data_IF_550194399054
#
_entry.id   IF_550194399054
#
_cell.length_a   1.000
_cell.length_b   1.000
_cell.length_c   1.000
_cell.angle_alpha   90.00
_cell.angle_beta   90.00
_cell.angle_gamma   90.00
#
_symmetry.space_group_name_H-M   'P 1'
#
loop_
_entity.id
_entity.type
_entity.pdbx_description
1 polymer ?
#
# COMPACT_ATOMS: atom_id res chain seq x y z
N UNK A 1 -10.62 11.09 8.93
CA UNK A 1 -11.40 10.50 8.24
C UNK A 1 -10.71 9.82 6.94
N UNK A 2 -11.73 9.12 6.42
CA UNK A 2 -11.27 8.70 4.55
C UNK A 2 -12.10 8.84 3.90
N UNK A 3 -11.07 9.63 2.94
CA UNK A 3 -12.08 10.67 1.84
C UNK A 3 -12.03 9.40 0.77
N UNK A 4 -11.41 8.30 0.32
CA UNK A 4 -11.92 7.10 -0.59
C UNK A 4 -11.54 5.92 -0.30
N UNK A 5 -12.48 5.25 -0.51
CA UNK A 5 -12.69 3.38 -0.29
C UNK A 5 -12.64 3.05 -1.45
N UNK A 6 -12.40 1.55 -1.67
CA UNK A 6 -12.64 1.07 -2.92
C UNK A 6 -12.53 -0.80 -2.83
N UNK A 7 -13.27 -1.11 -3.19
CA UNK A 7 -12.94 -2.64 -3.61
C UNK A 7 -12.83 -2.70 -5.08
N UNK A 8 -12.11 -3.10 -5.66
CA UNK A 8 -11.61 -3.53 -6.94
C UNK A 8 -11.20 -5.48 -6.70
N UNK A 9 -12.42 -6.35 -6.80
CA UNK A 9 -12.01 -7.53 -6.89
C UNK A 9 -11.46 -8.01 -5.40
N UNK A 10 -9.74 -8.62 -5.88
CA UNK A 10 -8.66 -8.72 -4.96
C UNK A 10 -8.11 -7.11 -4.50
N UNK A 11 -8.18 -6.66 -4.72
CA UNK A 11 -7.19 -5.36 -4.19
C UNK A 11 -8.29 -4.33 -3.61
N UNK A 12 -7.89 -4.02 -2.62
CA UNK A 12 -8.61 -2.63 -1.50
C UNK A 12 -7.90 -1.01 -1.82
N UNK A 13 -8.78 -0.34 -2.08
CA UNK A 13 -8.22 1.05 -2.24
C UNK A 13 -8.46 1.67 -0.80
N UNK A 14 -7.66 2.62 -0.08
CA UNK A 14 -7.82 3.30 0.81
C UNK A 14 -7.39 4.63 1.12
N UNK A 15 -7.72 5.65 0.91
CA UNK A 15 -7.09 7.19 0.64
C UNK A 15 -7.82 7.71 2.03
N UNK A 16 -6.77 8.29 3.39
CA UNK A 16 -7.03 9.21 4.08
C UNK A 16 -7.33 10.83 3.58
N UNK A 17 -7.39 11.71 5.03
CA UNK A 17 -7.60 13.08 5.17
C UNK A 17 -6.33 13.58 4.46
N UNK A 18 -5.23 13.28 4.78
CA UNK A 18 -3.52 13.58 4.45
C UNK A 18 -3.82 13.85 2.82
N UNK A 19 -4.29 13.02 2.51
CA UNK A 19 -4.06 12.53 0.99
C UNK A 19 -3.46 11.10 0.35
N UNK A 20 -3.16 10.34 1.28
CA UNK A 20 -2.60 9.28 1.35
C UNK A 20 -3.03 8.31 0.99
N UNK A 21 -2.73 7.40 0.01
CA UNK A 21 -3.47 5.95 -0.29
C UNK A 21 -2.72 5.00 -0.39
N UNK A 22 -3.50 3.87 0.28
CA UNK A 22 -3.29 2.69 0.28
C UNK A 22 -3.98 1.79 -0.92
N UNK A 23 -3.51 0.73 -1.29
CA UNK A 23 -3.48 -0.05 -2.21
C UNK A 23 -3.16 -1.73 -1.48
N UNK A 24 -3.87 -2.58 -1.38
CA UNK A 24 -3.39 -3.72 -0.59
C UNK A 24 -4.73 -5.00 -1.51
N UNK A 25 -3.49 -6.07 -1.99
CA UNK A 25 -3.87 -7.21 -2.56
C UNK A 25 -3.36 -8.12 -1.98
N UNK A 26 -4.68 -9.28 -2.15
CA UNK A 26 -4.51 -10.57 -1.76
C UNK A 26 -4.47 -11.69 -2.31
N UNK A 27 -4.57 -13.14 -2.26
CA UNK A 27 -4.82 -14.29 -2.99
C UNK A 27 -6.32 -13.95 -2.95
N UNK A 28 -6.54 -14.96 -4.27
CA UNK A 28 -8.40 -14.89 -4.75
C UNK A 28 -8.94 -15.80 -4.30
N UNK A 29 -8.39 -16.95 -3.74
CA UNK A 29 -9.33 -18.35 -3.62
C UNK A 29 -8.43 -18.86 -2.63
N UNK A 30 -7.89 -18.44 -1.90
CA UNK A 30 -7.39 -18.78 -0.93
C UNK A 30 -7.24 -18.26 0.44
N UNK A 31 -7.27 -18.90 1.49
CA UNK A 31 -7.52 -17.99 3.22
C UNK A 31 -5.64 -18.02 3.17
N UNK A 32 -4.89 -17.98 2.67
CA UNK A 32 -3.39 -17.67 2.83
C UNK A 32 -3.24 -16.55 3.02
N UNK A 33 -2.22 -16.48 4.56
CA UNK A 33 -2.79 -14.90 5.15
C UNK A 33 -1.06 -14.53 4.40
N UNK A 34 -1.44 -13.77 2.98
CA UNK A 34 -0.50 -13.37 2.11
C UNK A 34 -1.13 -11.94 1.91
N UNK A 35 -0.17 -10.93 1.49
CA UNK A 35 -1.04 -9.38 1.16
C UNK A 35 0.49 -8.66 0.66
N UNK A 36 0.00 -7.65 0.05
CA UNK A 36 1.21 -6.49 -1.05
C UNK A 36 0.40 -5.20 -0.71
N UNK A 37 1.07 -4.34 0.24
CA UNK A 37 0.84 -3.45 0.89
C UNK A 37 1.65 -2.25 -0.48
N UNK A 38 1.18 -1.31 -1.09
CA UNK A 38 1.48 0.02 -1.87
C UNK A 38 0.79 1.19 -1.58
N UNK A 39 1.68 1.73 -0.61
CA UNK A 39 1.33 3.39 -0.22
C UNK A 39 2.17 4.31 -0.69
N UNK A 40 1.47 5.47 -1.40
CA UNK A 40 1.79 6.41 -1.94
C UNK A 40 1.46 8.08 -1.19
N UNK A 41 1.99 8.83 -0.67
CA UNK A 41 1.80 10.30 0.39
C UNK A 41 1.25 10.70 -1.53
N UNK A 42 0.81 11.99 -0.52
CA UNK A 42 -0.14 12.89 -1.57
C UNK A 42 1.47 13.75 -1.42
N UNK A 43 1.54 14.22 -3.21
CA UNK A 43 2.64 15.14 -3.31
C UNK A 43 3.19 15.11 -4.45
N UNK A 44 3.91 15.73 -4.94
CA UNK A 44 4.49 15.87 -6.21
C UNK A 44 5.34 14.89 -6.45
N UNK A 45 6.28 15.04 -5.42
CA UNK A 45 7.32 13.87 -5.57
C UNK A 45 7.29 12.99 -4.55
N UNK A 46 6.23 12.45 -4.06
CA UNK A 46 5.93 11.23 -3.51
C UNK A 46 5.90 9.85 -4.57
N UNK A 47 6.51 9.30 -3.89
CA UNK A 47 7.11 7.66 -4.69
C UNK A 47 6.25 6.95 -3.48
N UNK A 48 5.95 5.40 -4.22
CA UNK A 48 5.19 4.38 -3.72
C UNK A 48 6.17 3.70 -3.16
N UNK A 49 5.59 3.22 -1.80
CA UNK A 49 6.25 2.46 -0.93
C UNK A 49 5.74 1.54 -0.97
N UNK A 50 6.57 -0.10 -1.02
CA UNK A 50 5.55 -1.69 -1.45
C UNK A 50 6.00 -2.51 0.00
N UNK A 51 5.09 -2.82 0.62
CA UNK A 51 5.15 -3.83 1.90
C UNK A 51 5.24 -5.20 1.54
N UNK A 52 5.15 -6.30 1.97
CA UNK A 52 4.80 -7.72 1.71
C UNK A 52 4.53 -8.28 3.32
N UNK A 53 3.52 -8.99 3.66
CA UNK A 53 3.23 -9.19 4.88
C UNK A 53 2.23 -10.74 4.09
N UNK A 54 3.19 -11.70 5.34
CA UNK A 54 2.86 -13.11 5.44
C UNK A 54 2.03 -13.44 6.62
N UNK A 55 1.14 -13.50 6.95
CA UNK A 55 0.72 -14.01 8.30
C UNK A 55 1.58 -15.29 8.57
N UNK A 56 1.59 -16.07 9.92
CA UNK A 56 1.45 -17.56 10.09
C UNK A 56 0.36 -17.79 9.94
N UNK A 57 0.83 -19.24 9.07
CA UNK A 57 -0.59 -19.98 9.24
C UNK A 57 -0.57 -21.25 10.34
N UNK A 58 0.57 -21.23 11.11
CA UNK A 58 0.45 -21.94 12.41
C UNK A 58 0.53 -23.22 12.32
N UNK A 59 1.67 -23.53 10.89
CA UNK A 59 2.22 -24.82 10.57
C UNK A 59 3.83 -24.41 10.26
N UNK A 60 4.21 -25.29 11.14
CA UNK A 60 5.67 -24.88 10.89
C UNK A 60 6.51 -25.20 9.77
N UNK A 61 6.11 -26.25 9.28
CA UNK A 61 6.67 -26.67 7.66
C UNK A 61 6.07 -25.66 6.59
N UNK A 62 5.33 -24.42 6.61
CA UNK A 62 4.57 -24.03 5.75
C UNK A 62 4.79 -22.19 6.07
N UNK A 63 5.40 -21.81 7.62
CA UNK A 63 5.46 -20.70 8.36
C UNK A 63 6.69 -20.41 7.85
N UNK A 64 6.87 -18.87 7.19
CA UNK A 64 8.01 -18.36 6.97
C UNK A 64 8.85 -17.77 8.10
N UNK A 65 9.98 -18.07 8.50
CA UNK A 65 10.99 -17.96 9.53
C UNK A 65 11.78 -16.63 9.31
N UNK A 66 11.68 -16.19 10.90
CA UNK A 66 12.80 -14.31 10.89
C UNK A 66 13.64 -15.33 9.99
N UNK A 67 14.55 -14.19 9.61
CA UNK A 67 15.69 -14.44 9.06
C UNK A 67 15.48 -15.27 8.01
N UNK A 68 14.88 -15.70 7.42
CA UNK A 68 14.62 -16.69 5.82
C UNK A 68 14.25 -15.38 4.60
N UNK A 69 14.61 -15.57 3.62
CA UNK A 69 14.49 -14.80 2.44
C UNK A 69 13.37 -15.13 2.03
N UNK A 70 12.65 -14.45 1.45
CA UNK A 70 11.24 -14.94 0.74
C UNK A 70 11.90 -14.63 -0.99
N UNK A 71 11.71 -15.09 -1.83
CA UNK A 71 11.80 -14.59 -3.22
C UNK A 71 10.88 -14.24 -3.39
N UNK A 72 10.75 -12.91 -4.75
CA UNK A 72 9.92 -12.74 -5.38
C UNK A 72 9.10 -12.97 -6.87
N UNK A 73 8.55 -13.06 -7.54
CA UNK A 73 8.45 -13.92 -8.95
C UNK A 73 6.99 -13.21 -9.43
N UNK A 74 7.36 -12.29 -10.84
CA UNK A 74 6.89 -11.80 -11.62
C UNK A 74 6.92 -12.43 -12.78
N UNK A 75 5.55 -12.95 -13.25
CA UNK A 75 5.49 -14.08 -14.87
C UNK A 75 6.49 -14.88 -15.07
N UNK A 76 7.17 -15.37 -13.90
CA UNK A 76 7.97 -16.36 -13.80
C UNK A 76 9.09 -15.80 -13.96
N UNK A 77 9.90 -14.41 -13.53
CA UNK A 77 10.88 -13.66 -13.29
C UNK A 77 11.54 -13.35 -12.24
N UNK A 78 12.19 -14.04 -11.55
CA UNK A 78 13.12 -13.22 -10.28
C UNK A 78 12.89 -12.34 -9.99
N UNK A 79 12.59 -11.44 -9.18
CA UNK A 79 13.07 -9.91 -8.80
C UNK A 79 13.50 -9.66 -7.72
N UNK A 80 14.31 -10.84 -7.05
CA UNK A 80 15.55 -11.19 -5.86
C UNK A 80 14.28 -11.36 -4.77
N UNK A 81 15.12 -10.95 -3.67
CA UNK A 81 14.80 -11.52 -2.05
C UNK A 81 14.60 -10.38 -0.93
N UNK A 82 13.20 -10.61 -0.47
CA UNK A 82 13.29 -9.67 1.10
C UNK A 82 13.50 -10.90 1.95
N UNK A 83 14.15 -10.26 3.05
CA UNK A 83 14.71 -10.93 4.38
C UNK A 83 13.31 -10.91 5.10
N UNK A 84 12.94 -11.71 5.51
CA UNK A 84 11.32 -11.84 6.59
C UNK A 84 12.50 -11.70 8.30
N UNK A 85 11.49 -10.53 8.57
CA UNK A 85 12.73 -9.64 9.77
C UNK A 85 12.11 -9.53 11.22
N UNK A 86 10.66 -10.01 11.05
CA UNK A 86 9.99 -10.09 12.13
C UNK A 86 8.64 -10.43 11.80
N UNK A 87 8.00 -11.24 12.62
CA UNK A 87 6.65 -11.91 12.78
C UNK A 87 5.13 -10.38 13.06
N UNK A 88 5.95 -9.75 13.90
CA UNK A 88 5.04 -8.55 13.77
C UNK A 88 4.96 -7.30 13.26
N UNK A 89 5.54 -7.27 12.04
CA UNK A 89 5.26 -6.19 11.05
C UNK A 89 5.82 -6.56 9.82
N UNK A 90 4.89 -5.43 8.57
CA UNK A 90 5.55 -6.47 7.39
C UNK A 90 6.76 -6.03 6.70
N UNK A 91 7.44 -6.88 5.37
CA UNK A 91 8.89 -6.91 5.18
C UNK A 91 8.70 -5.97 3.89
N UNK A 92 9.46 -4.57 4.31
CA UNK A 92 9.70 -3.79 3.30
C UNK A 92 10.45 -4.10 1.53
N UNK A 93 9.66 -3.99 0.44
CA UNK A 93 10.29 -3.93 -0.48
C UNK A 93 11.29 -3.15 -1.15
N UNK A 94 12.47 -3.47 -1.93
CA UNK A 94 13.16 -2.33 -2.58
C UNK A 94 12.08 -1.33 -3.85
N UNK A 95 12.74 -0.76 -4.22
CA UNK A 95 12.22 0.23 -4.66
C UNK A 95 12.07 -0.33 -6.00
N UNK A 96 13.49 -1.19 -6.58
CA UNK A 96 13.03 -1.27 -8.16
C UNK A 96 11.95 -2.54 -7.96
N UNK A 97 12.49 -3.68 -6.84
CA UNK A 97 10.76 -4.82 -6.27
C UNK A 97 9.29 -4.11 -6.82
N UNK A 98 9.44 -3.04 -5.54
CA UNK A 98 7.95 -1.82 -6.01
C UNK A 98 7.70 -1.12 -7.29
N UNK A 99 8.42 -1.20 -8.17
CA UNK A 99 8.44 -0.53 -9.47
C UNK A 99 7.97 -1.26 -10.67
N UNK A 100 9.05 -2.71 -10.55
CA UNK A 100 8.21 -3.54 -10.92
C UNK A 100 6.93 -4.27 -11.23
N UNK A 101 6.44 -4.40 -9.78
CA UNK A 101 5.23 -5.20 -9.56
C UNK A 101 4.17 -4.37 -9.82
N UNK A 102 4.55 -2.89 -9.77
CA UNK A 102 3.62 -1.89 -10.30
C UNK A 102 3.39 -2.04 -11.83
N UNK A 103 4.54 -1.96 -12.13
CA UNK A 103 4.20 -1.99 -13.58
C UNK A 103 4.06 -3.68 -14.24
N UNK A 104 3.91 -4.56 -13.55
CA UNK A 104 3.31 -5.89 -14.17
C UNK A 104 1.93 -5.92 -13.94
N UNK A 105 1.34 -5.49 -12.54
CA UNK A 105 0.31 -5.12 -12.07
C UNK A 105 -0.66 -4.19 -13.11
N UNK A 106 -0.36 -3.41 -14.00
CA UNK A 106 -0.84 -2.72 -15.03
C UNK A 106 -1.80 -3.47 -15.98
N UNK A 107 -1.27 -5.15 -16.54
CA UNK A 107 -2.11 -5.39 -17.25
C UNK A 107 -2.07 -6.99 -16.23
N UNK A 108 -2.39 -8.43 -16.79
CA UNK A 108 -2.87 -9.67 -16.31
C UNK A 108 -1.42 -9.85 -16.27
N UNK A 109 -1.11 -10.66 -14.72
CA UNK A 109 0.18 -11.04 -14.17
C UNK A 109 0.16 -11.72 -13.56
N UNK A 110 1.36 -12.51 -13.08
CA UNK A 110 1.28 -13.81 -12.12
C UNK A 110 2.49 -13.29 -10.94
N UNK A 111 1.99 -13.31 -9.64
CA UNK A 111 2.75 -13.01 -8.27
C UNK A 111 3.32 -14.10 -7.85
N UNK A 112 3.80 -14.60 -7.01
CA UNK A 112 4.57 -15.68 -6.29
C UNK A 112 5.55 -15.37 -5.52
N UNK A 113 5.28 -15.80 -4.37
CA UNK A 113 6.40 -15.60 -2.99
C UNK A 113 6.95 -16.71 -3.01
N UNK A 114 8.22 -16.86 -2.99
CA UNK A 114 8.53 -18.52 -2.24
C UNK A 114 9.49 -18.37 -1.00
N UNK A 115 9.68 -19.30 -0.50
CA UNK A 115 10.55 -19.65 0.81
C UNK A 115 9.78 -20.85 1.67
N UNK A 116 11.28 -21.42 1.54
CA UNK A 116 11.41 -23.24 1.60
C UNK A 116 10.86 -23.79 0.66
N UNK A 117 9.57 -24.66 0.77
CA UNK A 117 9.11 -25.43 -0.04
C UNK A 117 7.58 -24.76 0.22
N UNK A 118 7.12 -23.43 0.24
CA UNK A 118 6.13 -22.99 0.01
C UNK A 118 5.77 -22.18 -0.44
N UNK A 119 4.88 -22.13 -1.97
CA UNK A 119 4.98 -21.18 -2.90
C UNK A 119 3.24 -20.06 -2.83
N UNK A 120 3.21 -19.42 -2.46
CA UNK A 120 2.08 -18.55 -2.21
C UNK A 120 2.28 -17.30 -3.53
N UNK A 121 0.27 -17.01 -3.91
CA UNK A 121 0.31 -16.05 -4.78
C UNK A 121 -0.55 -14.93 -4.05
N UNK A 122 -0.34 -14.07 -5.27
CA UNK A 122 -1.04 -12.96 -4.68
C UNK A 122 -1.88 -12.44 -5.83
N UNK A 123 -2.77 -12.16 -6.05
CA UNK A 123 -3.78 -11.48 -7.22
C UNK A 123 -3.79 -10.55 -8.02
N UNK A 124 -3.70 -10.17 -9.00
CA UNK A 124 -3.95 -9.18 -10.19
C UNK A 124 -5.15 -8.53 -10.34
N UNK A 125 -6.07 -9.17 -9.53
CA UNK A 125 -6.90 -9.06 -10.72
C UNK A 125 -7.80 -8.00 -9.21
N UNK A 126 -7.63 -6.76 -10.17
CA UNK A 126 -8.64 -5.48 -9.49
C UNK A 126 -7.49 -4.48 -9.38
N UNK A 127 -6.42 -4.96 -9.36
CA UNK A 127 -5.14 -3.88 -9.21
C UNK A 127 -5.02 -2.92 -9.95
N UNK A 128 -5.23 -2.82 -11.33
CA UNK A 128 -4.98 -1.33 -12.40
C UNK A 128 -5.84 -0.63 -12.17
N UNK A 129 -7.41 -1.22 -11.99
CA UNK A 129 -8.44 -0.52 -11.62
C UNK A 129 -8.39 0.39 -9.87
N UNK A 130 -7.62 -0.15 -8.94
CA UNK A 130 -7.54 0.48 -7.70
C UNK A 130 -6.31 1.54 -8.09
N UNK A 131 -5.27 1.30 -8.79
CA UNK A 131 -4.20 2.35 -9.08
C UNK A 131 -4.48 3.32 -10.44
N UNK A 132 -5.37 3.16 -11.18
CA UNK A 132 -6.23 4.47 -11.83
C UNK A 132 -7.02 5.42 -11.10
N UNK A 133 -7.43 4.35 -9.44
CA UNK A 133 -8.41 5.23 -8.44
C UNK A 133 -7.64 5.72 -7.75
N UNK A 134 -6.26 5.45 -7.71
CA UNK A 134 -5.32 5.90 -6.53
C UNK A 134 -4.66 7.30 -7.56
N UNK A 135 -4.12 7.08 -8.39
CA UNK A 135 -4.32 8.43 -9.40
C UNK A 135 -5.29 9.45 -9.06
N UNK A 136 -6.54 8.94 -10.08
CA UNK A 136 -7.59 9.95 -9.86
C UNK A 136 -7.60 10.97 -8.19
N UNK A 137 -7.42 10.09 -7.45
CA UNK A 137 -7.92 11.17 -5.90
C UNK A 137 -6.82 11.66 -5.98
N UNK A 138 -5.22 11.41 -5.81
CA UNK A 138 -4.19 12.26 -5.77
C UNK A 138 -3.87 13.27 -7.08
N UNK A 139 -4.69 13.05 -8.36
CA UNK A 139 -4.46 14.06 -9.14
C UNK A 139 -3.26 14.06 -9.89
N UNK A 140 -3.37 12.49 -10.28
CA UNK A 140 -1.58 12.15 -11.04
C UNK A 140 -1.95 11.81 -12.58
N UNK A 141 -3.51 11.58 -13.24
CA UNK A 141 -3.74 11.10 -14.20
C UNK A 141 -2.98 11.94 -15.56
N UNK A 142 -2.60 11.51 -16.01
CA UNK A 142 -1.83 12.05 -17.30
C UNK A 142 -0.30 12.84 -16.95
N UNK A 143 -0.03 12.72 -15.76
CA UNK A 143 1.54 13.32 -15.02
C UNK A 143 2.52 12.75 -15.46
N UNK A 144 3.56 12.57 -15.76
CA UNK A 144 4.58 11.88 -15.14
C UNK A 144 4.44 10.78 -14.78
N UNK A 145 3.86 10.71 -13.27
CA UNK A 145 4.35 10.09 -12.11
C UNK A 145 3.05 8.91 -11.87
N UNK A 146 1.96 9.42 -13.09
CA UNK A 146 0.98 8.48 -12.58
C UNK A 146 1.08 7.32 -13.14
N UNK A 147 0.60 5.84 -12.26
CA UNK A 147 1.04 4.70 -12.38
C UNK A 147 0.01 3.81 -13.42
N UNK A 148 -0.86 4.39 -14.05
CA UNK A 148 -1.74 3.94 -15.45
C UNK A 148 -1.29 4.85 -16.41
N UNK A 149 -2.40 6.35 -16.02
CA UNK A 149 -2.40 7.02 -17.57
C UNK A 149 -1.12 7.83 -17.67
N UNK A 150 -0.21 7.58 -17.88
CA UNK A 150 1.45 8.33 -18.06
C UNK A 150 1.12 9.39 -18.68
N UNK A 151 1.30 10.99 -18.69
CA UNK A 151 1.55 11.86 -19.99
C UNK A 151 2.11 12.95 -19.38
N UNK A 152 2.16 14.27 -19.97
CA UNK A 152 3.14 15.11 -19.68
C UNK A 152 2.31 15.96 -19.34
N UNK A 153 1.32 16.24 -18.78
CA UNK A 153 0.37 16.76 -18.06
C UNK A 153 1.27 18.05 -16.99
N UNK A 154 1.36 18.67 -16.47
CA UNK A 154 2.17 19.14 -15.43
C UNK A 154 1.06 20.46 -14.61
N UNK A 155 -0.19 19.55 -14.08
CA UNK A 155 -1.32 20.92 -12.96
C UNK A 155 -0.64 20.21 -11.83
N UNK A 156 -1.35 20.95 -11.13
CA UNK A 156 -0.97 20.93 -9.21
C UNK A 156 -1.56 19.49 -9.09
N UNK A 157 -0.72 18.63 -8.21
CA UNK A 157 -0.95 17.52 -8.13
C UNK A 157 -1.69 17.27 -6.47
N UNK A 158 -2.35 16.82 -5.94
CA UNK A 158 -2.77 16.83 -4.73
C UNK A 158 -1.93 17.22 -3.78
N UNK A 159 -1.42 18.23 -2.77
CA UNK A 159 -0.96 18.58 -1.93
C UNK A 159 -1.24 17.41 -0.39
N UNK A 160 0.06 17.06 -0.20
CA UNK A 160 -0.51 16.59 1.36
C UNK A 160 -1.19 17.06 2.46
N UNK A 161 -2.01 16.67 2.80
CA UNK A 161 -2.57 17.71 4.48
C UNK A 161 -2.12 17.01 5.74
N UNK A 162 -1.81 18.15 6.44
CA UNK A 162 -1.57 17.55 7.92
C UNK A 162 -2.79 16.93 8.49
N UNK A 163 -2.40 16.04 9.42
CA UNK A 163 -3.21 15.74 10.59
C UNK A 163 -4.01 17.05 11.52
N UNK A 164 -4.99 17.44 11.83
CA UNK A 164 -4.91 18.34 12.42
C UNK A 164 -4.09 17.90 14.50
N UNK A 165 -3.45 18.99 14.63
CA UNK A 165 -3.10 18.21 15.83
C UNK A 165 -4.08 19.14 17.52
N UNK A 166 -3.77 18.08 18.19
CA UNK A 166 -4.73 18.51 19.68
C UNK A 166 -3.96 18.77 20.91
N UNK A 167 -4.12 20.03 20.85
CA UNK A 167 -2.82 20.65 21.82
C UNK A 167 -3.21 20.38 23.10
N UNK A 168 -2.45 19.57 23.32
CA UNK A 168 -2.75 18.66 25.51
C UNK A 168 -2.92 19.89 26.18
N UNK A 169 -1.88 21.43 25.51
CA UNK A 169 -2.03 22.21 26.56
C UNK A 169 -3.54 22.84 27.05
N UNK A 170 -4.19 23.06 26.06
CA UNK A 170 -5.67 23.18 26.38
C UNK A 170 -6.55 22.90 26.97
N UNK A 171 -6.29 21.75 27.38
CA UNK A 171 -7.40 20.94 28.19
C UNK A 171 -7.42 21.31 29.47
N UNK A 172 -6.40 22.21 30.02
CA UNK A 172 -6.87 22.78 30.92
C UNK A 172 -7.02 23.95 30.96
N UNK A 173 -6.88 24.12 30.57
CA UNK A 173 -7.83 25.45 29.90
C UNK A 173 -8.51 25.45 29.38
N UNK A 174 -8.68 24.79 29.49
CA UNK A 174 -8.62 24.80 28.25
C UNK A 174 -9.35 23.97 27.88
N UNK A 175 -9.36 23.99 28.15
CA UNK A 175 -9.39 22.71 27.56
C UNK A 175 -9.67 22.51 27.05
N UNK A 176 -10.26 22.40 27.19
CA UNK A 176 -10.35 22.06 26.84
C UNK A 176 -10.76 22.01 25.71
N UNK A 177 -11.03 22.04 25.53
CA UNK A 177 -11.08 21.65 24.96
C UNK A 177 -10.99 21.92 23.99
N UNK A 178 -11.73 22.21 23.68
CA UNK A 178 -11.49 21.98 22.62
C UNK A 178 -11.15 21.48 22.06
N UNK A 179 -12.28 21.19 22.24
CA UNK A 179 -11.81 21.09 21.01
C UNK A 179 -12.64 21.69 19.61
N UNK A 180 -11.89 22.57 19.75
CA UNK A 180 -12.21 22.91 18.77
C UNK A 180 -12.41 22.88 17.25
N UNK A 181 -12.58 22.49 17.17
CA UNK A 181 -12.44 22.87 16.27
C UNK A 181 -12.41 22.42 15.67
N UNK A 182 -12.63 21.88 16.11
CA UNK A 182 -12.86 20.97 15.18
C UNK A 182 -12.11 20.88 15.10
N UNK A 183 -12.49 19.93 15.22
CA UNK A 183 -11.92 19.60 14.91
C UNK A 183 -11.78 18.62 15.11
N UNK A 184 -11.96 18.30 15.77
CA UNK A 184 -11.72 17.70 14.82
C UNK A 184 -11.05 16.72 15.30
N UNK A 185 -11.16 16.33 15.75
CA UNK A 185 -10.76 15.87 15.41
C UNK A 185 -10.44 14.89 15.37
N UNK A 186 -10.61 14.24 15.53
CA UNK A 186 -9.83 13.43 14.99
C UNK A 186 -9.79 13.11 14.76
N UNK A 187 -9.70 12.18 15.28
CA UNK A 187 -9.14 11.75 14.92
C UNK A 187 -9.17 11.59 14.21
N UNK A 188 -9.07 10.97 14.42
CA UNK A 188 -8.25 10.28 14.07
C UNK A 188 -7.84 9.98 13.66
#
# INVERSE_FOLDING_TARGET
SIKGIGNYQDWDLVCDNTGTCRMAGYQDESSDPVSILFTRAAGENATVEGKLTILPFGEADRDVQVGQDIEIWLNGKSLGKVKHISDDAPDKLTEEQTKALLSGLKKESEIRLTYGKTTLKVSDKGAAAAMLKMDEFQQRLNTPSALIRQGQEKHAVLAPKVKPKIDAVSVNNRKTIELKHGEKQFNH
#
